data_IF_956298210815
#
_entry.id   IF_956298210815
#
_cell.length_a   1.000
_cell.length_b   1.000
_cell.length_c   1.000
_cell.angle_alpha   90.00
_cell.angle_beta   90.00
_cell.angle_gamma   90.00
#
_symmetry.space_group_name_H-M   'P 1'
#
loop_
_entity.id
_entity.type
_entity.pdbx_description
1 polymer ?
#
# COMPACT_ATOMS: atom_id res chain seq x y z
N UNK A 1 24.90 -14.64 -6.81
CA UNK A 1 24.04 -14.71 -5.69
C UNK A 1 22.84 -13.68 -5.89
N UNK A 2 21.93 -13.97 -6.38
CA UNK A 2 20.74 -12.06 -6.90
C UNK A 2 20.68 -11.99 -5.96
N UNK A 3 21.05 -10.80 -5.77
CA UNK A 3 20.53 -9.60 -4.42
C UNK A 3 18.79 -9.94 -5.07
N UNK A 4 18.18 -9.90 -3.51
CA UNK A 4 16.52 -9.79 -3.73
C UNK A 4 16.49 -8.32 -3.88
N UNK A 5 15.77 -7.79 -5.17
CA UNK A 5 15.54 -6.29 -5.40
C UNK A 5 14.78 -5.81 -4.94
N UNK A 6 14.01 -6.74 -4.39
CA UNK A 6 12.81 -5.68 -3.86
C UNK A 6 13.21 -5.70 -2.45
N UNK A 7 13.68 -6.33 -1.24
CA UNK A 7 14.38 -5.87 -0.36
C UNK A 7 14.15 -5.01 0.46
N UNK A 8 13.91 -5.45 1.82
CA UNK A 8 13.48 -3.73 2.25
C UNK A 8 12.45 -2.80 1.72
N UNK A 9 11.89 -2.81 0.23
CA UNK A 9 11.60 -1.98 -0.12
C UNK A 9 9.60 -1.78 0.36
N UNK A 10 8.93 -1.03 0.76
CA UNK A 10 7.74 -0.51 1.11
C UNK A 10 7.35 -0.15 -0.08
N UNK A 11 6.14 -0.72 -0.30
CA UNK A 11 5.16 -0.61 -1.77
C UNK A 11 3.68 -0.53 -1.62
N UNK A 12 3.07 0.62 -2.06
CA UNK A 12 1.90 1.09 -1.48
C UNK A 12 0.78 0.43 -2.88
N UNK A 13 0.16 0.13 -2.51
CA UNK A 13 -1.43 -0.36 -3.41
C UNK A 13 -2.66 0.60 -3.27
N UNK A 14 -2.41 1.08 -4.58
CA UNK A 14 -3.59 2.23 -5.05
C UNK A 14 -4.18 2.37 -6.06
N UNK A 15 -5.60 2.35 -5.81
CA UNK A 15 -6.42 2.15 -6.46
C UNK A 15 -8.10 2.21 -6.63
N UNK A 16 -9.31 2.84 -7.23
CA UNK A 16 -10.16 2.88 -7.19
C UNK A 16 -10.72 1.54 -5.74
N UNK A 17 -12.49 2.42 -5.73
CA UNK A 17 -12.92 1.73 -4.86
C UNK A 17 -13.75 0.04 -5.95
N UNK A 18 -13.45 -0.85 -5.28
CA UNK A 18 -13.78 -1.96 -5.89
C UNK A 18 -12.58 -2.93 -7.14
N UNK A 19 -11.46 -1.72 -7.85
CA UNK A 19 -10.66 -2.30 -8.28
C UNK A 19 -9.98 -3.45 -7.91
N UNK A 20 -10.21 -4.09 -6.69
CA UNK A 20 -9.24 -5.27 -6.01
C UNK A 20 -8.23 -5.00 -5.16
N UNK A 21 -8.02 -3.95 -5.12
CA UNK A 21 -6.35 -3.72 -4.35
C UNK A 21 -6.06 -4.78 -3.53
N UNK A 22 -6.90 -5.00 -2.02
CA UNK A 22 -6.69 -6.30 -1.13
C UNK A 22 -6.69 -7.58 -1.98
N UNK A 23 -7.26 -7.59 -3.23
CA UNK A 23 -7.34 -9.07 -3.76
C UNK A 23 -5.84 -8.72 -4.30
N UNK A 24 -5.28 -7.89 -5.40
CA UNK A 24 -3.69 -7.82 -5.59
C UNK A 24 -3.13 -7.75 -4.74
N UNK A 25 -2.78 -7.30 -3.68
CA UNK A 25 -2.58 -7.67 -2.24
C UNK A 25 -2.01 -8.69 -1.60
N UNK A 26 -3.11 -9.68 -1.63
CA UNK A 26 -3.08 -10.88 -1.15
C UNK A 26 -2.19 -12.24 -2.26
N UNK A 27 -2.44 -11.28 -3.46
CA UNK A 27 -1.99 -12.64 -4.32
C UNK A 27 -0.50 -11.93 -4.65
N UNK A 28 0.17 -10.64 -4.60
CA UNK A 28 1.20 -10.21 -4.82
C UNK A 28 2.21 -10.79 -3.35
N UNK A 29 1.67 -10.47 -2.20
CA UNK A 29 2.00 -11.02 -1.28
C UNK A 29 2.95 -12.42 -0.98
N UNK A 30 2.01 -13.41 -1.59
CA UNK A 30 2.32 -14.80 -1.42
C UNK A 30 3.19 -15.06 -2.79
N UNK A 31 3.08 -14.24 -4.03
CA UNK A 31 3.81 -14.80 -5.24
C UNK A 31 5.10 -13.98 -4.33
N UNK A 32 5.43 -13.25 -3.95
CA UNK A 32 6.66 -12.63 -3.19
C UNK A 32 7.00 -13.27 -2.06
N UNK A 33 6.70 -14.35 -1.44
CA UNK A 33 7.06 -15.28 -0.75
C UNK A 33 7.48 -16.28 -1.48
N UNK A 34 6.66 -17.24 -2.29
CA UNK A 34 6.94 -17.97 -3.20
C UNK A 34 8.75 -17.60 -3.86
N UNK A 35 8.91 -16.48 -3.93
CA UNK A 35 9.95 -16.09 -4.47
C UNK A 35 11.15 -15.74 -3.56
N UNK A 36 11.01 -16.17 -1.79
CA UNK A 36 11.82 -16.38 -0.82
C UNK A 36 12.03 -15.20 -0.32
N UNK A 37 10.77 -13.70 -0.80
CA UNK A 37 11.23 -12.70 0.37
C UNK A 37 10.55 -12.98 1.46
N UNK A 38 10.85 -12.15 2.52
CA UNK A 38 10.10 -12.10 3.93
C UNK A 38 8.94 -10.91 3.93
N UNK A 39 7.92 -11.22 3.69
CA UNK A 39 6.42 -10.26 3.62
C UNK A 39 5.81 -9.59 4.84
N UNK A 40 5.85 -8.43 5.07
CA UNK A 40 4.66 -7.53 6.03
C UNK A 40 3.82 -7.06 4.99
N UNK A 41 2.74 -7.74 5.20
CA UNK A 41 1.23 -6.66 4.79
C UNK A 41 0.78 -5.38 6.25
N UNK A 42 0.01 -4.44 5.68
CA UNK A 42 -0.15 -3.40 6.68
C UNK A 42 -1.23 -3.25 5.52
N UNK A 43 -2.66 -3.51 6.37
CA UNK A 43 -3.88 -2.83 5.55
C UNK A 43 -4.30 -1.73 6.49
N UNK A 44 -4.13 -0.76 5.46
CA UNK A 44 -4.54 0.53 5.49
C UNK A 44 -5.81 1.06 5.40
N UNK A 45 -6.49 0.07 4.78
CA UNK A 45 -7.93 0.38 4.39
C UNK A 45 -8.93 0.61 5.71
N UNK A 46 -9.05 1.94 5.75
CA UNK A 46 -9.70 2.18 7.65
C UNK A 46 -11.69 1.70 7.73
N UNK A 47 -11.87 1.23 6.55
CA UNK A 47 -12.93 1.11 6.48
C UNK A 47 -13.15 -0.58 5.80
N UNK A 48 -12.56 -1.21 5.42
CA UNK A 48 -12.56 -2.32 4.33
C UNK A 48 -11.98 -3.27 5.87
N UNK A 49 -13.14 -5.06 6.07
CA UNK A 49 -12.63 -6.14 7.13
C UNK A 49 -12.68 -7.37 6.20
N UNK A 50 -11.51 -7.82 6.85
CA UNK A 50 -11.18 -9.16 6.22
C UNK A 50 -10.05 -9.52 5.41
N UNK A 51 -8.99 -8.19 5.28
CA UNK A 51 -7.62 -8.35 4.53
C UNK A 51 -7.25 -9.89 5.26
N UNK A 52 -7.27 -9.98 6.59
CA UNK A 52 -6.34 -11.05 7.53
C UNK A 52 -7.33 -12.36 7.27
N UNK A 53 -8.51 -12.75 7.08
CA UNK A 53 -9.15 -13.67 6.77
C UNK A 53 -8.69 -14.04 5.17
N UNK A 54 -8.30 -13.07 4.56
CA UNK A 54 -7.99 -13.85 3.08
C UNK A 54 -6.89 -13.97 2.71
N UNK A 55 -6.11 -13.41 3.94
CA UNK A 55 -4.40 -14.33 4.11
C UNK A 55 -4.86 -16.14 4.92
N UNK A 56 -5.76 -16.29 5.56
CA UNK A 56 -6.44 -17.28 5.94
C UNK A 56 -5.88 -17.26 7.49
N UNK A 57 -6.26 -15.84 8.15
CA UNK A 57 -5.72 -15.43 9.35
C UNK A 57 -7.40 -15.64 10.22
N UNK A 58 -7.71 -16.29 11.00
CA UNK A 58 -8.60 -16.32 11.96
C UNK A 58 -9.29 -15.23 12.64
N UNK A 59 -7.99 -14.59 13.77
CA UNK A 59 -7.95 -13.26 13.66
C UNK A 59 -7.57 -12.39 13.80
N UNK A 60 -8.28 -11.14 13.52
CA UNK A 60 -7.48 -9.85 13.17
C UNK A 60 -6.76 -9.29 14.22
N UNK A 61 -5.18 -8.80 14.17
CA UNK A 61 -4.86 -8.58 14.72
C UNK A 61 -5.41 -6.95 15.24
N UNK A 62 -4.41 -6.55 16.64
CA UNK A 62 -4.83 -5.42 17.53
C UNK A 62 -4.10 -4.44 16.24
N UNK A 63 -4.84 -3.24 16.53
CA UNK A 63 -4.34 -1.84 15.49
C UNK A 63 -3.27 -1.47 15.73
N UNK A 64 -1.85 -0.79 15.29
CA UNK A 64 -0.96 0.22 14.93
C UNK A 64 -1.59 1.30 15.71
N UNK A 65 -3.18 1.80 15.18
CA UNK A 65 -3.21 2.71 15.93
C UNK A 65 -3.24 2.68 17.69
N UNK A 66 -3.86 1.61 17.94
CA UNK A 66 -3.30 1.33 19.15
C UNK A 66 -2.28 1.36 19.87
N UNK A 67 -1.45 0.48 19.33
CA UNK A 67 -0.11 0.21 19.67
C UNK A 67 0.87 1.91 19.73
N UNK A 68 0.40 2.67 19.19
CA UNK A 68 1.07 4.21 19.32
C UNK A 68 0.30 5.15 20.02
N UNK A 69 -0.78 4.69 21.05
CA UNK A 69 -1.29 5.15 21.76
C UNK A 69 -2.54 6.15 21.23
N UNK A 70 -3.43 5.23 20.21
CA UNK A 70 -4.26 6.02 19.73
C UNK A 70 -4.69 7.16 19.07
N UNK A 71 -6.15 7.47 18.84
CA UNK A 71 -6.31 8.88 17.92
C UNK A 71 -6.20 9.78 18.71
N UNK A 72 -6.19 11.15 18.42
CA UNK A 72 -6.07 12.50 18.86
C UNK A 72 -7.69 12.61 19.74
N UNK A 73 -8.72 12.17 18.62
CA UNK A 73 -10.52 12.46 18.85
C UNK A 73 -10.50 11.87 19.54
N UNK A 74 -10.25 10.63 20.43
CA UNK A 74 -10.55 9.92 21.20
C UNK A 74 -9.77 10.29 22.45
N UNK A 75 -8.64 11.22 22.78
CA UNK A 75 -7.67 11.30 23.69
C UNK A 75 -6.56 10.70 23.26
N UNK A 76 -6.15 10.25 22.21
CA UNK A 76 -4.85 9.65 22.23
C UNK A 76 -4.14 10.72 21.40
N UNK A 77 -2.85 10.28 21.29
CA UNK A 77 -1.52 10.55 20.56
C UNK A 77 -1.48 11.03 19.24
N UNK A 78 -1.99 10.18 18.24
CA UNK A 78 -2.07 9.96 16.77
C UNK A 78 -2.83 11.49 16.43
N UNK A 79 -2.25 12.19 15.60
CA UNK A 79 -2.88 12.91 14.68
C UNK A 79 -3.20 12.98 13.59
N UNK A 80 -3.96 13.98 12.32
CA UNK A 80 -4.00 13.57 11.44
C UNK A 80 -2.99 14.38 10.58
N UNK A 81 -2.51 14.00 9.86
CA UNK A 81 -0.89 14.09 8.75
C UNK A 81 -1.56 15.25 8.29
N UNK A 82 -2.39 15.91 7.79
CA UNK A 82 -2.98 17.07 6.97
C UNK A 82 -2.67 17.94 8.16
N UNK A 83 -3.11 18.23 9.74
CA UNK A 83 -3.07 19.31 10.52
C UNK A 83 -1.37 19.33 11.12
N UNK A 84 -0.85 17.89 11.04
CA UNK A 84 0.35 17.93 11.47
C UNK A 84 1.10 17.21 10.89
N UNK A 85 2.23 17.52 9.79
CA UNK A 85 2.99 16.41 8.97
C UNK A 85 3.58 15.69 9.71
N UNK A 86 4.22 16.34 10.93
CA UNK A 86 5.41 15.34 11.68
C UNK A 86 5.74 14.46 11.74
N UNK A 87 6.58 13.84 11.62
CA UNK A 87 6.83 12.28 11.77
C UNK A 87 6.20 11.48 13.21
N UNK A 88 5.78 10.53 12.87
CA UNK A 88 5.44 9.55 14.44
C UNK A 88 6.78 9.30 14.77
N UNK A 89 7.09 9.69 16.47
CA UNK A 89 7.87 9.32 17.16
C UNK A 89 8.12 7.53 16.89
N UNK A 90 9.21 6.95 17.13
CA UNK A 90 9.53 5.40 17.40
C UNK A 90 8.79 4.74 16.08
N UNK A 91 8.69 5.23 14.99
CA UNK A 91 7.73 4.02 13.85
C UNK A 91 8.32 3.17 13.23
N UNK A 92 9.63 3.15 13.29
CA UNK A 92 10.24 1.79 12.78
C UNK A 92 10.08 0.94 13.94
N UNK A 93 9.43 -0.45 13.68
CA UNK A 93 9.11 -1.23 14.62
C UNK A 93 9.22 -2.20 13.80
N UNK A 94 10.53 -3.44 14.84
CA UNK A 94 10.73 -4.55 15.05
C UNK A 94 10.12 -5.57 14.66
N UNK A 95 9.66 -6.42 13.87
CA UNK A 95 7.96 -7.35 13.38
C UNK A 95 8.74 -8.38 15.16
N UNK A 96 9.90 -8.35 15.33
CA UNK A 96 10.08 -9.66 16.33
C UNK A 96 9.58 -9.27 17.72
N UNK A 97 9.85 -7.72 17.90
CA UNK A 97 10.07 -7.14 18.83
C UNK A 97 8.21 -6.53 19.53
N UNK A 98 6.88 -6.75 18.21
CA UNK A 98 6.08 -6.28 18.44
C UNK A 98 5.43 -7.06 18.83
N UNK A 99 4.83 -7.03 20.23
CA UNK A 99 3.69 -7.49 20.97
C UNK A 99 2.83 -8.45 19.95
N UNK A 100 2.50 -9.69 20.22
CA UNK A 100 1.82 -11.03 19.43
C UNK A 100 0.48 -10.17 18.93
N UNK A 101 -0.11 -9.66 19.75
CA UNK A 101 -1.27 -9.49 19.19
C UNK A 101 -2.00 -8.04 18.11
N UNK A 102 -0.78 -7.63 17.71
CA UNK A 102 -0.35 -6.49 17.08
C UNK A 102 0.00 -7.36 15.13
N UNK A 103 0.35 -8.50 15.17
CA UNK A 103 0.71 -8.67 14.18
C UNK A 103 -0.07 -10.49 14.44
N UNK A 104 -0.31 -10.92 12.91
CA UNK A 104 -1.11 -12.03 12.57
C UNK A 104 0.04 -13.08 11.50
N UNK A 105 0.35 -14.36 11.68
CA UNK A 105 0.78 -14.49 10.54
C UNK A 105 0.14 -15.88 10.20
N UNK A 106 0.33 -15.45 8.38
CA UNK A 106 -0.52 -16.73 7.48
C UNK A 106 0.00 -17.72 7.82
N UNK A 107 -0.18 -19.17 7.12
CA UNK A 107 -0.23 -20.30 6.79
C UNK A 107 1.39 -19.80 5.82
N UNK A 108 1.30 -19.07 5.50
CA UNK A 108 2.41 -18.99 4.31
C UNK A 108 4.10 -17.87 5.09
N UNK A 109 3.97 -18.03 6.28
CA UNK A 109 4.48 -16.59 7.33
C UNK A 109 4.47 -16.03 6.77
N UNK A 110 3.23 -14.97 6.00
CA UNK A 110 3.44 -13.59 5.67
C UNK A 110 2.57 -12.94 6.66
N UNK A 111 3.48 -11.62 7.50
CA UNK A 111 2.79 -11.07 8.70
C UNK A 111 1.97 -10.01 8.02
N UNK A 112 0.59 -10.04 8.57
CA UNK A 112 -0.41 -9.17 8.60
C UNK A 112 -0.64 -8.32 9.81
N UNK A 113 -0.71 -6.95 9.15
CA UNK A 113 -0.89 -5.77 10.71
C UNK A 113 -1.94 -4.92 9.58
N UNK A 114 -2.40 -4.22 10.69
CA UNK A 114 -3.71 -3.43 10.67
C UNK A 114 -3.39 -2.21 11.28
N UNK A 115 -3.68 -0.75 10.64
CA UNK A 115 -2.96 0.39 10.67
C UNK A 115 -4.46 1.06 11.88
N UNK A 116 -5.38 0.74 11.30
CA UNK A 116 -6.51 1.56 12.40
C UNK A 116 -7.91 1.17 11.52
N UNK A 117 -8.62 1.04 11.94
CA UNK A 117 -10.11 0.73 12.18
C UNK A 117 -10.99 1.96 12.45
N UNK A 118 -12.15 2.06 11.42
CA UNK A 118 -13.20 3.13 12.02
C UNK A 118 -13.99 2.89 12.78
N UNK A 119 -14.60 1.46 12.41
CA UNK A 119 -16.00 0.84 13.26
C UNK A 119 -16.62 0.66 14.52
N UNK A 120 -15.51 1.29 14.71
CA UNK A 120 -15.76 1.44 17.04
C UNK A 120 -15.89 1.88 17.55
N UNK A 121 -15.67 3.21 17.01
CA UNK A 121 -15.31 5.04 17.24
C UNK A 121 -17.17 5.34 17.96
N UNK A 122 -18.09 5.17 17.46
CA UNK A 122 -19.11 5.37 17.53
C UNK A 122 -19.37 6.71 16.66
N UNK A 123 -20.87 7.65 17.20
CA UNK A 123 -21.09 8.76 15.84
C UNK A 123 -20.05 9.88 16.06
N UNK A 124 -19.86 10.47 15.07
CA UNK A 124 -18.99 12.06 15.11
C UNK A 124 -17.43 11.53 15.08
N UNK A 125 -17.29 10.44 15.52
CA UNK A 125 -15.47 9.80 15.09
C UNK A 125 -14.88 9.11 14.20
N UNK A 126 -15.89 10.51 12.70
CA UNK A 126 -15.01 10.01 11.74
C UNK A 126 -14.14 10.40 10.88
N UNK A 127 -12.67 10.56 11.68
CA UNK A 127 -11.52 11.04 10.44
C UNK A 127 -10.48 9.41 10.58
N UNK A 128 -10.24 9.31 9.71
CA UNK A 128 -9.15 8.47 9.19
C UNK A 128 -7.95 9.13 9.47
N UNK A 129 -7.53 10.55 9.35
CA UNK A 129 -6.40 10.69 9.28
C UNK A 129 -5.30 10.26 10.41
N UNK A 130 -5.50 9.95 11.34
CA UNK A 130 -4.50 9.40 12.37
C UNK A 130 -3.90 8.17 11.55
N UNK A 131 -5.42 7.14 11.27
CA UNK A 131 -4.62 5.85 10.44
C UNK A 131 -3.95 6.20 8.98
N UNK A 132 -4.06 7.06 8.50
CA UNK A 132 -3.38 7.28 7.07
C UNK A 132 -1.93 7.99 8.26
N UNK A 133 -2.08 8.79 8.91
CA UNK A 133 -0.33 8.85 9.25
C UNK A 133 0.21 7.57 9.86
N UNK A 134 -0.86 6.70 10.80
CA UNK A 134 0.19 5.14 10.73
C UNK A 134 0.74 4.59 9.86
N UNK A 135 -0.44 4.53 8.42
CA UNK A 135 0.79 3.96 7.14
C UNK A 135 1.31 4.81 6.51
N UNK A 136 1.35 6.07 6.82
CA UNK A 136 2.91 6.93 6.19
C UNK A 136 3.54 6.62 6.94
N UNK A 137 3.66 6.58 8.10
CA UNK A 137 5.50 6.78 9.49
C UNK A 137 5.93 5.22 9.39
N UNK A 138 5.06 4.40 9.91
CA UNK A 138 5.20 2.81 10.74
C UNK A 138 5.59 1.94 9.32
N UNK A 139 7.27 2.11 9.85
CA UNK A 139 7.97 0.98 9.40
C UNK A 139 7.78 -0.33 9.89
N UNK A 140 8.01 -1.25 9.16
CA UNK A 140 8.14 -2.46 9.88
C UNK A 140 9.42 -2.71 9.13
N UNK A 141 10.24 -3.54 9.98
CA UNK A 141 12.01 -3.97 9.99
C UNK A 141 12.02 -5.32 10.70
N UNK A 142 12.77 -6.23 9.94
CA UNK A 142 13.01 -7.97 10.49
C UNK A 142 14.62 -7.51 10.92
N UNK A 143 15.49 -8.68 11.95
CA UNK A 143 16.85 -8.56 11.59
C UNK A 143 17.57 -8.23 10.49
N UNK A 144 17.19 -8.38 9.26
CA UNK A 144 18.55 -8.18 8.16
C UNK A 144 18.08 -6.95 7.21
N UNK A 145 16.57 -6.06 7.74
CA UNK A 145 15.93 -5.20 7.51
C UNK A 145 15.54 -5.46 5.95
N UNK A 146 14.91 -6.99 5.70
CA UNK A 146 15.16 -6.97 4.27
C UNK A 146 13.56 -7.35 4.03
N UNK A 147 12.76 -7.63 4.63
CA UNK A 147 11.21 -7.24 4.48
C UNK A 147 10.71 -6.55 3.63
N UNK A 148 9.69 -6.94 2.93
CA UNK A 148 9.09 -6.52 1.38
C UNK A 148 7.93 -5.91 1.93
N UNK A 149 7.52 -4.53 2.79
CA UNK A 149 6.50 -4.32 3.07
C UNK A 149 5.17 -4.08 1.67
N UNK A 150 4.37 -4.79 2.07
CA UNK A 150 3.03 -4.08 1.10
C UNK A 150 1.75 -3.58 2.27
N UNK A 151 1.23 -2.10 1.82
CA UNK A 151 0.66 -1.15 2.20
C UNK A 151 -0.72 -1.11 1.50
N UNK A 152 -2.15 -1.42 2.07
CA UNK A 152 -3.23 -1.74 1.63
C UNK A 152 -3.79 -0.67 1.31
N UNK A 153 -3.85 0.82 0.65
CA UNK A 153 -4.52 1.69 0.60
C UNK A 153 -5.66 1.74 0.61
N UNK A 154 -6.59 2.88 1.91
CA UNK A 154 -7.88 3.10 1.28
C UNK A 154 -8.27 3.19 -0.59
N UNK A 155 -9.33 3.41 -0.55
CA UNK A 155 -9.83 3.76 -2.00
C UNK A 155 -9.72 4.61 -2.21
N UNK A 156 -9.62 5.53 -3.25
CA UNK A 156 -9.15 6.91 -3.91
C UNK A 156 -7.50 7.21 -3.92
N UNK A 157 -7.47 8.59 -3.95
CA UNK A 157 -6.25 9.73 -3.79
C UNK A 157 -6.39 10.69 -2.42
N UNK A 158 -7.53 10.15 -1.12
CA UNK A 158 -7.78 10.87 0.01
C UNK A 158 -6.28 10.77 0.30
N UNK A 159 -5.61 9.31 0.68
CA UNK A 159 -4.49 8.82 1.29
C UNK A 159 -3.06 9.61 0.67
N UNK A 160 -3.02 9.76 -0.59
CA UNK A 160 -2.22 10.29 -1.16
C UNK A 160 -1.66 12.13 -1.12
N UNK A 161 -3.10 12.70 -1.03
CA UNK A 161 -3.34 14.19 -0.46
C UNK A 161 -2.67 13.96 0.72
N UNK A 162 -2.69 12.92 1.68
CA UNK A 162 -2.51 13.18 3.18
C UNK A 162 -0.68 12.98 3.28
N UNK A 163 0.04 12.96 2.02
CA UNK A 163 1.52 12.49 1.86
C UNK A 163 1.91 11.13 2.41
N UNK A 164 1.06 9.91 1.95
CA UNK A 164 1.88 8.68 2.22
C UNK A 164 2.71 8.33 1.59
N UNK A 165 2.75 8.45 0.05
CA UNK A 165 3.77 8.84 -0.75
C UNK A 165 4.95 8.66 -0.41
N UNK A 166 4.88 9.73 0.13
CA UNK A 166 6.60 10.50 0.77
C UNK A 166 7.18 9.10 1.66
N UNK A 167 6.55 8.14 1.74
CA UNK A 167 7.11 7.10 2.79
C UNK A 167 7.58 6.18 1.94
N UNK A 168 6.78 5.45 0.47
CA UNK A 168 6.76 4.69 -0.05
C UNK A 168 7.88 4.64 -1.03
N UNK A 169 8.85 3.09 -1.32
CA UNK A 169 9.13 3.49 -2.43
C UNK A 169 8.84 2.82 -3.61
N UNK A 170 7.93 2.54 -3.53
CA UNK A 170 7.09 1.81 -5.07
C UNK A 170 5.43 2.51 -4.88
N UNK A 171 5.01 2.79 -5.90
CA UNK A 171 3.31 2.66 -6.09
C UNK A 171 2.96 1.66 -6.74
N UNK A 172 1.91 1.14 -6.48
CA UNK A 172 1.35 -0.11 -7.52
C UNK A 172 -0.19 0.76 -7.70
N UNK A 173 -0.72 0.93 -8.76
CA UNK A 173 -2.05 1.75 -9.10
C UNK A 173 -2.74 -0.13 -9.80
N UNK A 174 -3.62 -0.40 -9.32
CA UNK A 174 -5.23 -1.02 -9.25
C UNK A 174 -5.39 -0.58 -10.27
N UNK A 175 -5.45 -1.33 -11.59
CA UNK A 175 -6.39 -0.53 -12.66
C UNK A 175 -7.78 -1.85 -13.35
N UNK A 176 -8.71 -1.48 -12.70
CA UNK A 176 -9.86 -2.38 -13.37
C UNK A 176 -10.85 -1.91 -14.50
N UNK A 177 -11.52 -2.59 -15.24
CA UNK A 177 -11.74 -1.52 -17.10
C UNK A 177 -12.53 -0.28 -16.76
N UNK A 178 -12.38 0.45 -16.15
CA UNK A 178 -13.20 1.62 -16.06
C UNK A 178 -12.01 2.80 -16.04
N UNK A 179 -12.74 3.62 -16.66
CA UNK A 179 -12.45 4.98 -16.68
C UNK A 179 -11.93 5.45 -16.06
N UNK A 180 -12.71 5.94 -14.86
CA UNK A 180 -11.91 6.03 -13.43
C UNK A 180 -10.93 5.62 -12.78
N UNK A 181 -10.44 4.61 -12.69
CA UNK A 181 -9.28 3.59 -12.83
C UNK A 181 -7.98 4.04 -13.61
N UNK A 182 -8.56 4.50 -14.63
CA UNK A 182 -7.18 4.91 -15.65
C UNK A 182 -7.08 6.00 -15.25
N UNK A 183 -7.96 6.81 -15.18
CA UNK A 183 -7.83 8.20 -14.62
C UNK A 183 -6.83 8.23 -13.61
N UNK A 184 -7.21 7.39 -12.42
CA UNK A 184 -6.86 7.45 -10.88
C UNK A 184 -5.08 6.93 -11.28
N UNK A 185 -4.92 6.28 -11.75
CA UNK A 185 -3.53 5.90 -12.07
C UNK A 185 -2.46 6.84 -12.79
N UNK A 186 -3.31 7.60 -14.13
CA UNK A 186 -2.86 8.32 -14.54
C UNK A 186 -1.88 10.38 -13.73
N UNK A 187 -3.54 10.14 -12.43
CA UNK A 187 -3.01 11.15 -12.15
C UNK A 187 -1.92 10.38 -10.69
N UNK A 188 -1.82 9.57 -10.01
CA UNK A 188 -0.94 8.86 -9.31
C UNK A 188 0.46 9.25 -9.71
N UNK A 189 0.57 8.75 -11.32
CA UNK A 189 1.83 8.72 -11.87
C UNK A 189 2.12 9.89 -11.65
N UNK A 190 1.05 10.77 -12.19
CA UNK A 190 1.57 12.51 -12.40
C UNK A 190 1.90 13.02 -11.15
N UNK A 191 1.62 12.51 -9.88
CA UNK A 191 1.86 13.69 -8.57
C UNK A 191 3.38 12.60 -8.32
N UNK A 192 3.70 11.91 -8.44
CA UNK A 192 4.67 10.89 -8.33
C UNK A 192 6.02 11.33 -8.97
N UNK A 193 5.64 12.37 -10.49
CA UNK A 193 6.81 12.86 -10.85
C UNK A 193 6.97 14.03 -10.62
N UNK A 194 5.89 14.85 -10.34
CA UNK A 194 5.89 16.18 -9.85
C UNK A 194 6.41 16.19 -8.69
N UNK A 195 6.36 14.71 -7.47
CA UNK A 195 7.44 15.20 -6.10
C UNK A 195 9.10 14.85 -6.74
N UNK A 196 8.94 13.81 -7.45
CA UNK A 196 10.27 13.60 -8.13
C UNK A 196 11.72 14.53 -8.82
N UNK A 197 10.70 15.61 -9.24
CA UNK A 197 10.88 16.68 -9.65
C UNK A 197 10.81 18.08 -8.76
N UNK A 198 10.32 17.94 -7.59
CA UNK A 198 11.39 18.69 -6.41
C UNK A 198 9.89 19.68 -6.36
N UNK A 199 8.57 19.54 -6.33
CA UNK A 199 7.50 20.29 -6.75
C UNK A 199 7.19 20.41 -5.27
N UNK A 200 7.09 21.79 -4.56
CA UNK A 200 6.36 21.74 -3.00
C UNK A 200 5.22 21.11 -2.79
N UNK A 201 4.70 20.39 -1.77
CA UNK A 201 3.25 19.85 -1.41
C UNK A 201 2.58 21.52 -1.27
N UNK A 202 1.13 21.39 -1.26
CA UNK A 202 0.27 22.90 -0.97
C UNK A 202 0.27 22.45 0.30
N UNK A 203 0.94 23.74 1.40
CA UNK A 203 0.80 24.03 2.89
C UNK A 203 0.19 25.15 3.29
N UNK A 204 -0.57 25.74 2.19
CA UNK A 204 -1.50 27.19 2.73
C UNK A 204 -2.89 26.94 3.78
N UNK A 205 -2.71 25.55 4.20
CA UNK A 205 -3.40 25.32 5.35
C UNK A 205 -2.85 24.90 6.68
N UNK A 206 -1.64 25.25 6.41
CA UNK A 206 -1.01 24.89 7.96
C UNK A 206 -0.50 26.47 8.07
N UNK A 207 -1.23 26.86 9.64
CA UNK A 207 -0.67 28.14 10.24
C UNK A 207 0.53 27.87 10.88
N UNK A 208 1.84 27.13 10.78
CA UNK A 208 2.63 27.19 11.82
C UNK A 208 3.68 26.89 10.72
N UNK A 209 5.13 27.92 10.34
CA UNK A 209 5.99 28.15 9.42
C UNK A 209 6.74 27.04 10.05
N UNK A 210 7.05 25.95 10.92
CA UNK A 210 7.79 24.98 11.37
C UNK A 210 7.26 23.52 10.36
N UNK A 211 5.74 22.99 10.70
CA UNK A 211 4.89 22.85 10.13
C UNK A 211 5.12 22.68 8.60
N UNK A 212 5.04 23.91 7.96
CA UNK A 212 5.06 23.85 6.34
C UNK A 212 6.86 23.20 6.25
N UNK A 213 7.32 23.74 6.81
CA UNK A 213 8.83 23.39 6.58
C UNK A 213 9.14 21.82 6.86
N UNK A 214 8.53 21.25 7.81
CA UNK A 214 8.29 19.47 8.39
C UNK A 214 7.80 19.19 6.92
N UNK A 215 6.88 19.64 6.18
CA UNK A 215 5.80 19.29 4.93
C UNK A 215 6.60 19.02 3.68
N UNK A 216 7.19 19.69 3.47
CA UNK A 216 8.00 20.57 2.71
C UNK A 216 9.59 19.34 2.62
N UNK A 217 10.37 19.09 3.86
CA UNK A 217 11.21 18.53 4.06
C UNK A 217 10.65 17.07 3.52
N UNK A 218 9.77 16.68 4.24
CA UNK A 218 8.95 15.12 3.85
C UNK A 218 8.81 14.85 2.21
N UNK A 219 8.28 15.55 1.18
CA UNK A 219 8.24 15.64 -0.12
C UNK A 219 9.56 15.91 -0.57
N UNK A 220 10.39 16.51 -0.72
CA UNK A 220 11.99 16.46 -1.17
C UNK A 220 12.45 15.53 -1.08
N UNK A 221 12.58 15.16 0.33
CA UNK A 221 13.35 13.38 0.92
C UNK A 221 12.62 12.46 0.40
N UNK A 222 11.55 12.82 -0.23
CA UNK A 222 10.20 11.20 -0.49
C UNK A 222 11.27 10.11 -1.04
N UNK A 223 11.50 9.03 -0.65
CA UNK A 223 12.26 7.62 -1.78
C UNK A 223 11.66 7.20 -2.95
N UNK A 224 9.97 7.96 -3.21
CA UNK A 224 9.04 7.05 -4.01
C UNK A 224 10.08 7.10 -5.43
N UNK A 225 10.37 5.95 -6.02
CA UNK A 225 10.84 5.70 -7.54
C UNK A 225 9.92 6.25 -8.60
N UNK A 226 8.85 5.66 -8.46
CA UNK A 226 7.72 5.41 -9.77
C UNK A 226 6.45 4.45 -9.09
N UNK A 227 5.90 4.88 -10.27
CA UNK A 227 4.43 4.30 -10.04
C UNK A 227 4.59 2.89 -11.64
N UNK A 228 4.02 1.83 -10.98
CA UNK A 228 3.43 0.77 -11.72
C UNK A 228 2.37 0.32 -11.86
N UNK A 229 1.41 0.06 -13.21
CA UNK A 229 0.08 -0.58 -13.18
C UNK A 229 -0.06 -2.15 -13.41
N UNK A 230 -0.90 -2.42 -12.47
CA UNK A 230 -1.67 -3.90 -12.91
C UNK A 230 -2.63 -3.57 -13.15
N UNK A 231 -3.30 -4.27 -14.27
CA UNK A 231 -4.58 -4.21 -14.57
C UNK A 231 -5.19 -5.56 -14.06
N UNK A 232 -6.59 -5.42 -13.24
CA UNK A 232 -7.18 -6.66 -12.62
C UNK A 232 -8.83 -6.40 -13.29
N UNK A 233 -9.09 -7.50 -13.13
CA UNK A 233 -10.65 -7.89 -13.56
C UNK A 233 -10.86 -7.62 -15.34
N UNK A 234 -9.84 -8.03 -15.74
CA UNK A 234 -9.83 -7.96 -16.99
C UNK A 234 -10.49 -9.44 -17.85
N UNK A 235 -11.37 -9.19 -18.38
CA UNK A 235 -12.63 -9.72 -19.11
C UNK A 235 -11.67 -10.57 -20.71
N UNK A 236 -11.21 -10.16 -20.96
CA UNK A 236 -10.51 -10.58 -22.14
C UNK A 236 -9.49 -10.11 -22.88
N UNK A 237 -8.91 -9.94 -23.83
CA UNK A 237 -7.87 -9.91 -24.69
C UNK A 237 -7.99 -7.93 -25.69
N UNK A 238 -9.28 -7.91 -25.70
CA UNK A 238 -9.66 -6.90 -26.21
C UNK A 238 -9.45 -5.72 -24.91
N UNK A 239 -10.07 -6.04 -23.78
CA UNK A 239 -9.97 -5.58 -22.85
C UNK A 239 -8.65 -4.81 -22.44
N UNK A 240 -8.50 -6.20 -22.47
CA UNK A 240 -6.36 -5.69 -21.83
C UNK A 240 -5.90 -4.82 -22.84
N UNK A 241 -5.60 -5.02 -24.17
CA UNK A 241 -5.47 -4.02 -24.96
C UNK A 241 -5.90 -2.45 -25.19
N UNK A 242 -6.92 -2.15 -24.93
CA UNK A 242 -7.74 -0.72 -24.31
C UNK A 242 -7.11 -0.30 -23.45
N UNK A 243 -6.58 -0.96 -22.23
CA UNK A 243 -6.30 -0.65 -20.72
C UNK A 243 -4.95 0.14 -21.29
N UNK A 244 -4.32 -0.99 -22.23
CA UNK A 244 -2.59 -0.43 -22.31
C UNK A 244 -2.42 0.40 -22.99
N UNK A 245 -3.56 0.41 -23.68
CA UNK A 245 -3.28 2.03 -25.08
C UNK A 245 -3.66 2.97 -24.53
N UNK A 246 -4.24 3.00 -23.55
CA UNK A 246 -4.48 4.14 -22.50
C UNK A 246 -4.23 4.48 -21.45
N UNK A 247 -3.54 3.76 -21.01
CA UNK A 247 -2.05 4.03 -20.20
C UNK A 247 -0.67 4.61 -20.87
N UNK A 248 -0.73 4.16 -22.31
CA UNK A 248 0.39 3.88 -22.76
C UNK A 248 0.95 5.59 -22.46
N UNK A 249 0.65 6.51 -23.11
CA UNK A 249 0.39 7.97 -23.13
C UNK A 249 1.46 8.78 -21.76
N UNK A 250 0.27 8.36 -21.49
CA UNK A 250 0.60 9.34 -20.01
C UNK A 250 0.38 9.10 -18.61
N UNK A 251 0.15 7.12 -18.74
CA UNK A 251 -0.08 6.62 -17.45
C UNK A 251 1.45 5.73 -17.12
N UNK A 252 1.47 5.08 -15.69
CA UNK A 252 2.44 4.36 -15.47
C UNK A 252 2.37 3.29 -16.37
N UNK A 253 3.43 2.42 -16.37
CA UNK A 253 3.88 1.25 -16.70
C UNK A 253 2.83 -0.06 -16.45
N UNK A 254 2.45 -0.49 -17.53
CA UNK A 254 1.92 -1.98 -17.00
C UNK A 254 2.69 -3.14 -16.64
N UNK A 255 2.67 -3.70 -15.87
CA UNK A 255 4.45 -4.62 -15.56
C UNK A 255 3.23 -6.36 -15.27
N UNK A 256 1.47 -5.63 -15.48
CA UNK A 256 0.86 -7.53 -15.93
C UNK A 256 -0.77 -7.34 -15.61
N UNK A 257 -1.43 -7.90 -16.03
CA UNK A 257 -2.61 -8.31 -15.61
C UNK A 257 -3.31 -9.56 -14.92
N UNK A 258 -4.28 -9.10 -13.85
CA UNK A 258 -5.21 -10.19 -13.74
C UNK A 258 -6.52 -10.71 -14.15
N UNK A 259 -6.79 -11.39 -14.86
CA UNK A 259 -8.26 -12.17 -15.50
C UNK A 259 -9.09 -11.92 -14.20
N UNK A 260 -10.52 -11.76 -14.45
CA UNK A 260 -11.65 -11.98 -13.64
C UNK A 260 -11.89 -12.97 -13.34
N UNK A 261 -12.08 -13.39 -12.19
CA UNK A 261 -12.24 -14.86 -11.33
C UNK A 261 -13.43 -14.82 -10.44
N UNK A 262 -14.58 -14.98 -10.76
CA UNK A 262 -15.49 -15.21 -10.05
C UNK A 262 -15.35 -16.19 -8.77
N UNK A 263 -14.51 -17.25 -8.85
CA UNK A 263 -13.94 -17.86 -7.36
C UNK A 263 -13.53 -16.80 -6.51
N UNK A 264 -12.70 -15.74 -6.69
CA UNK A 264 -12.53 -14.80 -5.75
C UNK A 264 -13.38 -14.05 -5.36
N UNK A 265 -14.14 -13.33 -5.77
CA UNK A 265 -15.58 -12.85 -4.84
C UNK A 265 -16.34 -13.69 -3.97
N UNK A 266 -16.47 -14.71 -4.73
CA UNK A 266 -17.12 -15.71 -3.73
C UNK A 266 -16.57 -15.82 -2.31
N UNK A 267 -14.81 -15.79 -2.54
CA UNK A 267 -14.16 -16.34 -1.33
C UNK A 267 -14.38 -15.38 -0.14
N UNK A 268 -14.08 -13.75 -0.94
CA UNK A 268 -14.65 -12.20 -0.57
C UNK A 268 -15.95 -12.23 0.43
N UNK A 269 -16.69 -12.82 -0.32
CA UNK A 269 -18.11 -12.75 0.47
C UNK A 269 -18.75 -13.32 1.13
N UNK A 270 -17.67 -14.69 1.37
CA UNK A 270 -17.90 -15.70 2.42
C UNK A 270 -16.75 -15.56 3.63
N UNK A 271 -15.84 -14.69 3.11
CA UNK A 271 -14.53 -14.29 4.52
C UNK A 271 -13.74 -15.14 4.32
N UNK A 272 -13.37 -16.08 3.25
CA UNK A 272 -12.68 -17.06 3.24
C UNK A 272 -11.34 -16.51 2.59
N UNK A 273 -10.48 -17.65 3.05
CA UNK A 273 -9.18 -17.94 2.39
C UNK A 273 -8.91 -17.19 0.89
N UNK A 274 -8.49 -16.54 0.38
CA UNK A 274 -8.16 -16.03 -1.00
C UNK A 274 -7.73 -16.83 -2.04
N UNK A 275 -7.81 -18.11 -2.98
CA UNK A 275 -7.44 -18.81 -3.63
C UNK A 275 -7.16 -18.97 -4.64
N UNK A 276 -6.20 -18.77 -5.42
CA UNK A 276 -6.69 -19.29 -7.16
C UNK A 276 -4.99 -19.62 -7.97
N UNK A 277 -5.08 -20.91 -8.23
CA UNK A 277 -3.54 -21.49 -9.12
C UNK A 277 -3.30 -20.44 -9.78
N UNK A 278 -4.81 -20.00 -10.83
CA UNK A 278 -4.24 -19.35 -11.56
C UNK A 278 -3.55 -18.01 -11.81
N UNK A 279 -3.90 -17.25 -11.36
CA UNK A 279 -3.77 -15.96 -10.26
C UNK A 279 -3.06 -16.00 -9.82
N UNK A 280 -2.56 -16.63 -8.69
CA UNK A 280 -0.77 -16.48 -8.06
C UNK A 280 0.48 -17.03 -9.06
N UNK A 281 0.06 -17.93 -10.21
CA UNK A 281 1.25 -17.88 -11.41
C UNK A 281 1.01 -16.85 -12.36
N UNK A 282 0.20 -15.91 -12.43
CA UNK A 282 -0.01 -14.74 -13.04
C UNK A 282 0.72 -13.14 -11.95
N UNK A 283 0.53 -13.81 -10.76
CA UNK A 283 1.25 -12.53 -9.78
C UNK A 283 2.27 -13.23 -9.91
N UNK A 284 2.94 -14.05 -9.76
CA UNK A 284 4.81 -14.48 -9.82
C UNK A 284 4.88 -13.81 -11.08
N UNK A 285 4.56 -13.53 -12.41
CA UNK A 285 4.83 -13.09 -13.39
C UNK A 285 4.77 -11.44 -13.15
N UNK A 286 3.79 -11.07 -12.56
CA UNK A 286 3.67 -9.92 -12.13
C UNK A 286 4.82 -8.84 -11.50
N UNK A 287 5.32 -9.73 -10.23
CA UNK A 287 6.49 -9.49 -9.01
C UNK A 287 7.88 -9.66 -9.77
N UNK A 288 8.45 -10.81 -10.83
CA UNK A 288 9.05 -10.03 -11.91
C UNK A 288 8.85 -9.35 -12.78
N UNK A 289 8.11 -8.58 -12.91
CA UNK A 289 7.80 -7.43 -14.08
C UNK A 289 8.56 -6.10 -12.96
N UNK A 290 8.10 -6.30 -11.65
CA UNK A 290 8.15 -4.96 -10.34
C UNK A 290 9.67 -5.22 -10.14
N UNK A 291 10.67 -6.30 -10.25
CA UNK A 291 11.44 -6.64 -9.89
C UNK A 291 12.82 -5.82 -11.50
N UNK A 292 11.65 -5.70 -12.80
CA UNK A 292 12.29 -5.47 -13.92
C UNK A 292 12.45 -3.78 -13.49
N UNK A 293 11.11 -3.31 -13.09
CA UNK A 293 10.94 -1.88 -12.80
C UNK A 293 12.11 -1.19 -12.01
N UNK A 294 11.94 -1.89 -10.94
CA UNK A 294 13.28 -1.39 -9.73
C UNK A 294 14.54 -1.91 -10.05
N UNK A 295 15.26 -2.50 -11.19
CA UNK A 295 16.20 -2.22 -11.78
C UNK A 295 16.25 -1.45 -12.66
N UNK A 296 15.46 -0.79 -13.56
CA UNK A 296 15.61 0.17 -14.52
C UNK A 296 15.46 1.40 -14.17
N UNK A 297 14.75 1.54 -12.91
CA UNK A 297 15.13 3.05 -12.12
C UNK A 297 16.20 3.35 -12.05
N UNK A 298 17.71 2.74 -11.82
CA UNK A 298 18.70 3.06 -11.98
C UNK A 298 19.34 3.58 -10.53
N UNK A 299 18.58 3.23 -9.49
CA UNK A 299 18.93 4.06 -7.54
C UNK A 299 19.66 2.62 -7.59
N UNK A 300 20.86 2.80 -6.90
CA UNK A 300 21.75 1.18 -5.83
C UNK A 300 20.02 0.94 -5.38
N UNK A 301 20.22 -0.46 -5.16
CA UNK A 301 19.25 -1.04 -3.59
C UNK A 301 20.15 -0.29 -2.86
N UNK A 302 19.88 0.01 -1.69
CA UNK A 302 20.50 0.41 -0.32
C UNK A 302 21.04 -1.18 0.17
N UNK A 303 22.35 -0.95 0.15
CA UNK A 303 22.85 -2.66 1.02
C UNK A 303 23.24 -2.32 2.06
#
# INVERSE_FOLDING_TARGET
>A
MNHALLAGLRIGVFGKGGAGKSTVTVLLARALRDLGYPVAVIDADSTNFGLARAFGVDREPDTLLEHFGGMVFSGGLVTCPVDDPTPLPNAWVSLDALPPRFVAVSPEGIRVLVAGKIGHMGPGAGCDGPIAKIARDVRVTDAADSVVSLVDFKAGFEDSARGVLTSLDWAIAVVDPTVASVQLAIELDGIVRLMRQGVPPATRHLERDDLVEVAIRQFRDAPVRGVVAILNRVLDAGTERFLRDALASEGPPVIGSLEEEPAIQSCWLRGQRVESARLQSCAGEIVRGLEQAVRHSGVPVAG
#
